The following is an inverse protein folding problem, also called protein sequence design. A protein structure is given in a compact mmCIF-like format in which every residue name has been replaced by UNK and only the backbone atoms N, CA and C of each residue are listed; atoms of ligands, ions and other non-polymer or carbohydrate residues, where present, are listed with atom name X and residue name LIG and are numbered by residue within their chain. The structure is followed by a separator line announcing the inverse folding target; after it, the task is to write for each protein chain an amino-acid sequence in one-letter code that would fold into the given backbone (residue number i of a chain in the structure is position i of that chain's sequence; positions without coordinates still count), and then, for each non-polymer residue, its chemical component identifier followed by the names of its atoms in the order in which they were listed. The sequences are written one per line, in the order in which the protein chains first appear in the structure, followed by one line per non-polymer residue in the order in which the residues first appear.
data_IF_893420275903
#
_entry.id   IF_893420275903
#
_cell.length_a   1.000
_cell.length_b   1.000
_cell.length_c   1.000
_cell.angle_alpha   90.00
_cell.angle_beta   90.00
_cell.angle_gamma   90.00
#
_symmetry.space_group_name_H-M   'P 1'
#
loop_
_entity.id
_entity.type
_entity.pdbx_description
1 polymer ?
#
# COMPACT_ATOMS: atom_id res chain seq x y z
N UNK A 1 14.53 16.24 -38.17
CA UNK A 1 14.62 16.07 -36.81
C UNK A 1 13.99 16.57 -35.71
N UNK A 2 13.01 17.41 -35.05
CA UNK A 2 13.32 18.21 -34.27
C UNK A 2 13.50 17.31 -33.06
N UNK A 3 14.29 17.86 -31.94
CA UNK A 3 14.77 17.19 -30.84
C UNK A 3 13.51 17.63 -30.28
N UNK A 4 13.07 16.47 -29.14
CA UNK A 4 12.06 16.78 -27.86
C UNK A 4 13.03 16.91 -27.26
N UNK A 5 13.28 17.99 -26.66
CA UNK A 5 13.55 18.96 -25.72
C UNK A 5 12.26 18.10 -24.39
N UNK A 6 13.18 17.06 -23.53
CA UNK A 6 12.29 16.57 -22.20
C UNK A 6 12.15 17.97 -21.11
N UNK A 7 11.13 18.29 -21.14
CA UNK A 7 10.87 18.72 -19.88
C UNK A 7 10.25 17.97 -18.75
N UNK A 8 11.64 18.65 -17.66
CA UNK A 8 10.94 17.67 -16.52
C UNK A 8 9.60 18.28 -16.06
N UNK A 9 8.32 17.75 -16.04
CA UNK A 9 7.03 17.69 -15.80
C UNK A 9 7.49 17.92 -14.52
N UNK A 10 6.51 19.13 -14.11
CA UNK A 10 7.08 19.43 -12.64
C UNK A 10 6.37 18.38 -11.47
N UNK A 11 6.96 17.57 -10.61
CA UNK A 11 6.58 16.66 -9.93
C UNK A 11 4.67 16.87 -9.32
N UNK A 12 4.06 16.42 -10.10
CA UNK A 12 2.32 16.46 -9.81
C UNK A 12 2.04 15.85 -8.32
N UNK A 13 1.78 17.00 -7.04
CA UNK A 13 1.55 16.29 -5.36
C UNK A 13 0.66 15.28 -5.49
N UNK A 14 0.80 14.03 -4.93
CA UNK A 14 0.54 13.14 -4.76
C UNK A 14 -0.96 13.16 -4.15
N UNK A 15 -1.28 14.24 -3.69
CA UNK A 15 -2.40 14.41 -2.74
C UNK A 15 -2.72 15.88 -3.04
N UNK A 16 -4.54 16.10 -2.86
CA UNK A 16 -4.86 17.82 -2.96
C UNK A 16 -4.24 18.40 -2.24
N UNK A 17 -3.46 19.40 -2.79
CA UNK A 17 -3.22 20.86 -2.35
C UNK A 17 -3.70 21.48 -1.55
N UNK A 18 -5.40 21.69 -1.51
CA UNK A 18 -6.06 22.03 -0.56
C UNK A 18 -6.21 20.91 0.60
N UNK A 19 -6.49 19.73 0.82
CA UNK A 19 -6.66 18.95 1.60
C UNK A 19 -5.38 18.90 2.35
N UNK A 20 -4.18 19.04 1.69
CA UNK A 20 -2.87 19.13 2.26
C UNK A 20 -3.12 20.65 3.59
N UNK A 21 -3.32 21.49 2.70
CA UNK A 21 -3.59 23.11 3.63
C UNK A 21 -4.48 22.97 4.49
N UNK A 22 -5.59 21.80 4.14
CA UNK A 22 -6.96 21.89 5.07
C UNK A 22 -5.94 21.32 6.52
N UNK A 23 -5.32 20.14 6.63
CA UNK A 23 -4.87 19.65 7.50
C UNK A 23 -3.74 19.85 8.36
N UNK A 24 -2.73 20.68 7.47
CA UNK A 24 -1.83 21.44 8.12
C UNK A 24 -2.18 22.20 8.71
N UNK A 25 -3.49 23.14 8.98
CA UNK A 25 -4.00 24.56 9.28
C UNK A 25 -4.81 23.93 10.71
N UNK A 26 -5.26 22.37 10.34
CA UNK A 26 -5.89 22.21 11.55
C UNK A 26 -5.36 21.47 12.74
N UNK A 27 -3.84 21.10 12.45
CA UNK A 27 -2.91 20.30 12.92
C UNK A 27 -1.96 21.81 14.12
N UNK A 28 -2.40 22.89 13.30
CA UNK A 28 -1.42 24.58 13.70
C UNK A 28 0.27 23.93 13.97
N UNK A 29 0.96 24.81 15.00
CA UNK A 29 2.48 25.27 14.92
C UNK A 29 2.83 24.30 15.70
N UNK A 30 1.94 23.78 16.70
CA UNK A 30 2.85 22.96 18.26
C UNK A 30 1.76 21.97 18.57
N UNK A 31 1.23 21.26 17.20
CA UNK A 31 0.82 20.06 17.61
C UNK A 31 0.49 18.67 19.24
N UNK A 32 -0.27 18.59 19.66
CA UNK A 32 -0.12 17.70 20.54
C UNK A 32 -0.57 15.69 19.86
N UNK A 33 0.14 15.14 20.76
CA UNK A 33 -0.48 13.46 20.08
C UNK A 33 -1.65 13.82 19.82
N UNK A 34 -2.81 14.15 20.26
CA UNK A 34 -4.56 13.81 20.35
C UNK A 34 -4.26 14.72 18.90
N UNK A 35 -4.43 15.91 18.73
CA UNK A 35 -4.47 16.94 17.56
C UNK A 35 -4.03 15.70 16.45
N UNK A 36 -3.08 15.51 16.08
CA UNK A 36 -3.26 13.99 15.02
C UNK A 36 -3.90 13.20 14.60
N UNK A 37 -4.36 12.99 15.55
CA UNK A 37 -5.77 11.71 15.74
C UNK A 37 -6.97 12.36 15.60
N UNK A 38 -7.27 13.60 15.90
CA UNK A 38 -8.68 14.53 15.56
C UNK A 38 -8.56 14.72 14.58
N UNK A 39 -7.50 15.37 13.74
CA UNK A 39 -7.42 15.50 12.23
C UNK A 39 -7.63 14.43 11.47
N UNK A 40 -6.79 12.93 11.89
CA UNK A 40 -7.39 11.85 10.55
C UNK A 40 -8.59 11.61 10.75
N UNK A 41 -9.34 11.56 11.80
CA UNK A 41 -11.00 11.93 12.02
C UNK A 41 -11.54 12.23 11.44
N UNK A 42 -11.10 13.96 11.49
CA UNK A 42 -12.04 15.09 10.69
C UNK A 42 -11.72 15.02 9.68
N UNK A 43 -10.89 14.27 8.86
CA UNK A 43 -10.52 14.58 7.35
C UNK A 43 -10.68 12.92 6.72
N UNK A 44 -11.51 11.50 7.76
CA UNK A 44 -11.38 10.59 7.26
C UNK A 44 -12.39 10.09 6.00
N UNK A 45 -13.20 10.88 5.55
CA UNK A 45 -13.69 10.66 4.21
C UNK A 45 -13.08 11.12 3.10
N UNK A 46 -12.73 12.34 3.47
CA UNK A 46 -11.03 12.75 2.25
C UNK A 46 -9.80 11.87 2.15
N UNK A 47 -9.31 11.30 3.44
CA UNK A 47 -8.30 10.38 3.75
C UNK A 47 -9.04 8.86 3.18
N UNK A 48 -9.94 8.84 2.91
CA UNK A 48 -10.28 7.12 2.83
C UNK A 48 -10.28 6.33 1.29
N UNK A 49 -10.01 7.44 0.50
CA UNK A 49 -10.72 7.16 -1.02
C UNK A 49 -9.37 7.78 -2.02
N UNK A 50 -8.54 8.16 -1.25
CA UNK A 50 -7.17 9.05 -2.41
C UNK A 50 -7.23 8.20 -3.42
N UNK A 51 -7.24 8.88 -4.88
CA UNK A 51 -6.97 7.81 -6.29
C UNK A 51 -5.20 8.11 -6.63
N UNK A 52 -4.93 6.89 -6.49
CA UNK A 52 -3.49 6.60 -6.77
C UNK A 52 -2.98 7.01 -8.48
N UNK A 53 -1.84 6.69 -9.02
CA UNK A 53 -1.77 6.39 -10.32
C UNK A 53 -1.97 4.87 -10.23
N UNK A 54 -2.15 4.78 -12.10
CA UNK A 54 -2.25 3.12 -12.30
C UNK A 54 -0.83 2.52 -13.20
N UNK A 55 -0.19 3.90 -13.09
CA UNK A 55 1.09 3.38 -13.86
C UNK A 55 2.17 2.66 -13.31
N UNK A 56 2.46 1.70 -13.82
CA UNK A 56 3.19 0.27 -13.90
C UNK A 56 4.60 0.31 -14.13
N UNK A 57 5.53 0.79 -13.54
CA UNK A 57 6.78 0.87 -14.72
C UNK A 57 8.09 -0.21 -14.09
N UNK A 58 7.67 -0.84 -13.27
CA UNK A 58 8.40 -1.96 -13.13
C UNK A 58 8.42 -3.50 -13.69
N UNK A 59 9.52 -3.58 -13.56
CA UNK A 59 9.92 -4.78 -14.53
C UNK A 59 9.78 -6.22 -13.83
N UNK A 60 9.42 -7.11 -14.78
CA UNK A 60 9.32 -8.84 -14.29
C UNK A 60 10.67 -9.12 -13.12
N UNK A 61 11.62 -8.50 -13.45
CA UNK A 61 12.76 -9.31 -12.37
C UNK A 61 13.08 -8.03 -11.16
N UNK A 62 12.58 -6.96 -11.08
CA UNK A 62 12.35 -6.22 -10.33
C UNK A 62 11.22 -6.69 -9.40
N UNK A 63 10.26 -7.06 -10.04
CA UNK A 63 8.81 -7.45 -9.19
C UNK A 63 9.02 -8.81 -8.63
N UNK A 64 10.25 -9.71 -8.76
CA UNK A 64 10.59 -11.02 -8.22
C UNK A 64 11.39 -10.37 -6.83
N UNK A 65 12.65 -9.54 -7.49
CA UNK A 65 13.43 -9.56 -6.33
C UNK A 65 12.53 -8.45 -5.29
N UNK A 66 11.32 -8.12 -5.34
CA UNK A 66 10.98 -7.45 -4.33
C UNK A 66 9.99 -8.56 -3.67
N UNK A 67 9.09 -9.33 -4.19
CA UNK A 67 8.62 -10.28 -3.27
C UNK A 67 9.15 -11.64 -2.32
N UNK A 68 10.87 -11.69 -3.05
CA UNK A 68 11.66 -12.39 -2.40
C UNK A 68 11.90 -11.71 -0.90
N UNK A 69 11.89 -10.43 -0.49
CA UNK A 69 11.67 -9.92 0.91
C UNK A 69 10.36 -9.81 1.19
N UNK A 70 9.33 -10.36 1.09
CA UNK A 70 8.09 -10.01 1.43
C UNK A 70 7.40 -11.32 1.81
N UNK A 71 6.19 -10.69 2.73
CA UNK A 71 5.86 -12.02 3.12
C UNK A 71 4.38 -11.82 2.16
N UNK A 72 3.79 -12.84 1.71
CA UNK A 72 2.63 -12.52 0.38
C UNK A 72 2.08 -13.77 0.81
N UNK A 73 0.44 -13.21 0.98
CA UNK A 73 -0.76 -14.38 0.97
C UNK A 73 -1.58 -14.25 -0.42
N UNK A 74 -1.92 -15.20 -0.66
CA UNK A 74 -2.64 -15.48 -2.10
C UNK A 74 -4.26 -15.79 -1.57
N UNK A 75 -5.07 -15.68 -2.05
CA UNK A 75 -6.22 -16.91 -1.84
C UNK A 75 -6.50 -16.58 -0.59
N UNK A 76 -6.03 -15.88 0.88
CA UNK A 76 -6.09 -16.51 2.10
C UNK A 76 -4.76 -17.43 2.77
N UNK A 77 -4.36 -17.98 1.06
CA UNK A 77 -3.03 -18.63 1.64
C UNK A 77 -1.32 -17.83 2.04
N UNK A 78 -0.96 -18.35 2.86
CA UNK A 78 0.25 -17.07 3.01
C UNK A 78 1.64 -18.36 2.68
N UNK A 79 2.17 -17.63 1.88
CA UNK A 79 3.45 -18.52 1.49
C UNK A 79 5.07 -18.37 2.25
N UNK A 80 5.56 -19.00 2.61
CA UNK A 80 6.50 -19.05 3.84
C UNK A 80 7.96 -20.49 3.27
N UNK A 81 8.97 -20.39 3.86
CA UNK A 81 10.16 -20.69 3.43
C UNK A 81 10.33 -20.42 2.51
N UNK A 82 12.14 -21.35 2.06
CA UNK A 82 12.94 -20.85 1.16
C UNK A 82 12.50 -20.92 -0.12
N UNK A 83 11.50 -21.13 -0.35
CA UNK A 83 10.59 -21.46 -2.15
C UNK A 83 9.49 -20.77 -2.16
N UNK A 84 9.07 -19.65 -1.13
CA UNK A 84 8.31 -18.97 -0.98
C UNK A 84 7.53 -18.01 -2.32
N UNK A 85 8.64 -17.86 -2.89
CA UNK A 85 8.52 -16.70 -3.44
C UNK A 85 8.21 -17.15 -5.31
N UNK A 86 8.93 -18.37 -5.53
CA UNK A 86 8.80 -19.48 -7.11
C UNK A 86 7.69 -20.05 -6.65
N UNK A 87 7.22 -20.72 -5.50
CA UNK A 87 5.48 -21.15 -5.08
C UNK A 87 4.48 -20.32 -5.42
N UNK A 88 4.84 -19.12 -5.28
CA UNK A 88 3.76 -17.60 -5.01
C UNK A 88 3.44 -17.56 -6.70
N UNK A 89 4.65 -17.61 -7.40
CA UNK A 89 4.62 -17.37 -8.91
C UNK A 89 4.43 -18.67 -9.60
N UNK A 90 4.37 -19.55 -9.36
CA UNK A 90 3.74 -21.00 -9.55
C UNK A 90 2.02 -20.94 -9.40
N UNK A 91 1.46 -20.20 -8.04
CA UNK A 91 0.37 -20.29 -7.95
C UNK A 91 -0.53 -19.37 -8.91
N UNK A 92 0.27 -18.42 -8.88
CA UNK A 92 -0.29 -17.36 -9.37
C UNK A 92 -0.82 -17.64 -11.39
N UNK A 93 0.72 -18.30 -12.07
CA UNK A 93 0.56 -18.51 -13.14
C UNK A 93 -0.45 -19.56 -13.24
N UNK A 94 -0.13 -21.11 -12.28
CA UNK A 94 -1.77 -21.83 -12.32
C UNK A 94 -3.37 -20.96 -12.44
N UNK A 95 -3.19 -20.36 -11.56
CA UNK A 95 -4.68 -19.73 -11.31
C UNK A 95 -5.22 -18.67 -13.01
N UNK A 96 -4.10 -17.84 -13.48
CA UNK A 96 -3.99 -17.17 -14.64
C UNK A 96 -4.48 -18.16 -15.49
N UNK A 97 -3.64 -19.39 -15.61
CA UNK A 97 -3.78 -20.53 -16.72
C UNK A 97 -4.95 -20.76 -16.88
N UNK A 98 -5.51 -21.53 -15.55
CA UNK A 98 -7.33 -22.22 -15.20
C UNK A 98 -8.20 -20.99 -15.92
N UNK A 99 -8.02 -19.44 -15.74
CA UNK A 99 -9.07 -18.37 -16.01
C UNK A 99 -8.83 -18.06 -16.99
N UNK A 100 -7.97 -17.93 -18.34
CA UNK A 100 -7.63 -17.09 -19.15
C UNK A 100 -7.03 -18.26 -20.57
N UNK A 101 -7.15 -19.41 -20.15
CA UNK A 101 -7.24 -20.67 -21.47
C UNK A 101 -5.99 -21.23 -21.77
N UNK A 102 -4.84 -21.55 -20.43
CA UNK A 102 -3.74 -21.06 -20.54
C UNK A 102 -3.01 -22.17 -21.58
N UNK A 103 -3.66 -23.45 -21.45
CA UNK A 103 -3.35 -24.42 -22.21
C UNK A 103 -3.23 -24.13 -23.86
N UNK A 104 -4.45 -23.34 -24.24
CA UNK A 104 -4.68 -22.77 -25.33
C UNK A 104 -4.21 -21.50 -26.02
N UNK A 105 -3.83 -20.68 -24.89
CA UNK A 105 -2.87 -19.36 -24.78
C UNK A 105 -1.96 -19.42 -23.93
N UNK A 106 -0.88 -19.60 -24.07
CA UNK A 106 0.06 -19.93 -23.07
C UNK A 106 1.04 -18.35 -22.77
N UNK A 107 1.01 -17.57 -23.95
CA UNK A 107 1.65 -16.56 -24.13
C UNK A 107 0.47 -15.36 -23.43
N UNK A 108 -0.37 -15.41 -23.29
CA UNK A 108 -1.60 -14.68 -23.04
C UNK A 108 -1.35 -14.65 -21.50
N UNK A 109 -1.47 -16.23 -20.72
CA UNK A 109 -0.76 -16.76 -19.69
C UNK A 109 -0.01 -16.34 -18.92
N UNK A 110 1.11 -16.00 -19.30
CA UNK A 110 2.17 -15.24 -18.99
C UNK A 110 2.04 -13.80 -18.84
N UNK A 111 1.57 -13.24 -20.15
CA UNK A 111 1.65 -11.46 -19.87
C UNK A 111 0.73 -11.33 -18.77
N UNK A 112 -0.43 -12.07 -18.39
CA UNK A 112 -1.66 -12.22 -17.26
C UNK A 112 -1.08 -12.34 -16.19
N UNK A 113 -0.25 -13.15 -15.63
CA UNK A 113 0.64 -13.61 -14.69
C UNK A 113 1.51 -12.14 -14.04
N UNK A 114 2.43 -12.23 -15.31
CA UNK A 114 3.34 -10.66 -15.38
C UNK A 114 3.03 -9.83 -15.01
N UNK A 115 1.84 -9.52 -15.30
CA UNK A 115 1.21 -8.00 -14.74
C UNK A 115 0.56 -8.07 -13.47
N UNK A 116 0.14 -9.42 -12.79
CA UNK A 116 0.18 -9.32 -11.68
C UNK A 116 1.29 -9.51 -10.57
N UNK A 117 2.21 -9.95 -10.71
CA UNK A 117 3.71 -9.90 -10.13
C UNK A 117 4.13 -8.01 -10.23
N UNK A 118 4.07 -7.64 -11.21
CA UNK A 118 4.52 -6.20 -11.55
C UNK A 118 3.89 -5.62 -10.41
N UNK A 119 2.33 -5.66 -10.38
CA UNK A 119 1.30 -5.06 -9.39
C UNK A 119 1.61 -5.12 -8.39
N UNK A 120 1.76 -6.47 -7.86
CA UNK A 120 2.40 -6.54 -6.41
C UNK A 120 3.57 -6.09 -6.17
N UNK A 121 4.40 -5.82 -7.01
CA UNK A 121 5.57 -5.12 -6.29
C UNK A 121 5.23 -3.52 -6.51
N UNK A 122 4.77 -2.95 -7.13
CA UNK A 122 4.52 -1.62 -7.34
C UNK A 122 3.42 -1.05 -5.95
N UNK A 123 2.95 -2.09 -5.77
CA UNK A 123 1.65 -1.43 -4.38
C UNK A 123 2.39 -2.25 -3.03
N UNK A 124 2.96 -2.81 -2.97
CA UNK A 124 4.30 -3.20 -2.06
C UNK A 124 5.54 -2.31 -1.44
N UNK A 125 5.51 -1.48 -2.49
CA UNK A 125 6.71 -0.40 -2.63
C UNK A 125 6.77 0.59 -0.93
N UNK A 126 5.34 0.66 -0.40
CA UNK A 126 4.94 2.18 -0.24
C UNK A 126 5.31 2.93 -0.29
N UNK A 127 5.88 2.85 -1.55
CA UNK A 127 6.44 4.72 -1.51
C UNK A 127 5.15 5.73 -1.61
N UNK A 128 4.00 5.12 -2.34
CA UNK A 128 2.75 6.47 -2.33
C UNK A 128 2.45 6.53 -1.15
N UNK A 129 2.54 5.67 0.40
CA UNK A 129 1.62 5.89 1.11
C UNK A 129 2.97 6.43 1.89
N UNK A 130 3.84 6.50 2.06
CA UNK A 130 5.58 7.69 2.72
C UNK A 130 5.36 9.07 2.74
N UNK A 131 5.23 9.25 0.56
CA UNK A 131 5.27 10.76 0.29
C UNK A 131 3.24 11.07 0.59
N UNK A 132 2.72 10.51 0.38
CA UNK A 132 1.22 11.22 1.26
C UNK A 132 1.60 11.46 2.85
N UNK A 133 1.70 10.35 3.76
CA UNK A 133 2.28 10.76 4.72
C UNK A 133 2.74 12.16 5.10
N UNK A 134 4.08 11.80 4.27
CA UNK A 134 5.05 13.42 4.51
C UNK A 134 4.23 14.56 3.75
N UNK A 135 3.45 14.36 2.56
CA UNK A 135 3.28 15.62 2.38
C UNK A 135 1.68 16.44 3.42
N UNK A 136 1.20 15.37 4.27
CA UNK A 136 0.28 15.49 5.57
C UNK A 136 1.09 16.76 6.59
N UNK A 137 2.21 15.31 7.32
CA UNK A 137 2.75 15.19 8.21
C UNK A 137 4.06 15.85 8.58
N UNK A 138 4.72 16.51 6.84
CA UNK A 138 5.98 16.51 7.60
C UNK A 138 6.28 18.02 7.91
N UNK A 139 7.32 17.94 9.31
CA UNK A 139 7.88 18.95 9.76
C UNK A 139 9.47 18.91 10.07
N UNK A 140 10.30 19.72 9.95
CA UNK A 140 11.50 19.94 10.47
C UNK A 140 12.10 19.01 12.10
N UNK A 141 10.66 19.44 12.66
CA UNK A 141 11.01 18.74 14.16
C UNK A 141 10.40 17.31 14.12
N UNK A 142 9.89 16.83 13.16
CA UNK A 142 9.40 15.41 13.31
C UNK A 142 10.11 14.14 11.99
N UNK A 143 10.48 13.34 12.40
CA UNK A 143 10.94 12.50 11.80
C UNK A 143 9.71 11.06 11.57
N UNK A 144 9.36 10.58 10.25
CA UNK A 144 8.24 9.65 9.79
C UNK A 144 9.04 8.33 9.18
N UNK A 145 8.81 7.98 10.26
CA UNK A 145 9.55 5.90 9.93
C UNK A 145 8.46 5.05 10.07
N UNK A 146 8.34 3.74 9.60
CA UNK A 146 8.16 2.38 9.60
C UNK A 146 7.87 2.17 10.96
N UNK A 147 6.63 2.04 11.38
CA UNK A 147 6.28 1.58 13.01
C UNK A 147 6.77 0.12 13.05
N UNK A 148 7.32 -0.70 13.64
CA UNK A 148 7.47 -1.92 13.95
C UNK A 148 5.92 -1.96 14.81
N UNK A 149 5.34 -3.28 14.23
CA UNK A 149 4.38 -3.90 14.80
C UNK A 149 4.05 -4.47 15.90
N UNK A 150 5.17 -3.73 16.78
CA UNK A 150 5.43 -4.77 18.34
C UNK A 150 5.77 -6.59 18.09
N UNK A 151 5.14 -7.05 18.61
CA UNK A 151 5.39 -8.67 18.69
C UNK A 151 4.47 -9.15 17.53
N UNK A 152 3.23 -8.18 16.57
CA UNK A 152 2.48 -8.91 15.75
C UNK A 152 3.18 -8.33 14.11
N UNK A 153 3.16 -9.85 13.27
CA UNK A 153 4.24 -9.67 12.29
C UNK A 153 3.46 -8.70 11.57
N UNK A 154 4.40 -7.74 10.54
CA UNK A 154 3.68 -6.95 9.16
C UNK A 154 3.01 -7.76 8.62
N UNK A 155 1.90 -6.09 8.21
CA UNK A 155 1.20 -7.04 7.49
C UNK A 155 1.35 -8.12 5.78
N UNK A 156 1.15 -8.76 5.97
CA UNK A 156 1.70 -9.40 4.69
C UNK A 156 0.96 -8.98 3.34
N UNK A 157 1.53 -8.48 2.40
CA UNK A 157 0.96 -8.25 1.17
C UNK A 157 -0.37 -9.27 0.66
N UNK A 158 -1.53 -8.91 1.04
CA UNK A 158 -2.85 -9.54 0.63
C UNK A 158 -2.88 -9.53 -0.92
N UNK A 159 -3.06 -10.88 -1.71
CA UNK A 159 -3.28 -10.51 -2.96
C UNK A 159 -4.79 -11.83 -2.94
N UNK A 160 -5.88 -11.18 -3.52
CA UNK A 160 -6.97 -11.86 -4.10
C UNK A 160 -6.53 -11.83 -6.00
N UNK A 161 -6.96 -13.26 -6.11
CA UNK A 161 -7.00 -13.36 -7.92
C UNK A 161 -7.76 -14.70 -7.91
N UNK A 162 -9.17 -14.11 -8.80
CA UNK A 162 -10.51 -15.31 -8.87
C UNK A 162 -11.39 -14.75 -9.67
N UNK A 163 -12.30 -15.21 -9.83
CA UNK A 163 -13.95 -14.86 -10.34
C UNK A 163 -14.04 -14.31 -9.50
N UNK A 164 -14.92 -13.02 -10.28
CA UNK A 164 -15.74 -12.30 -9.03
C UNK A 164 -17.10 -12.90 -8.96
N UNK A 165 -17.46 -12.75 -7.76
CA UNK A 165 -18.67 -13.59 -7.43
C UNK A 165 -20.12 -13.14 -8.39
N UNK A 166 -19.84 -11.64 -8.33
CA UNK A 166 -21.22 -10.69 -8.49
C UNK A 166 -21.03 -10.70 -10.28
N UNK A 167 -19.84 -10.66 -11.30
CA UNK A 167 -20.05 -10.40 -12.44
C UNK A 167 -19.28 -11.69 -12.82
N UNK A 168 -18.56 -12.73 -12.80
CA UNK A 168 -18.12 -13.35 -13.32
C UNK A 168 -16.48 -13.43 -13.92
N UNK A 169 -16.18 -11.85 -13.05
CA UNK A 169 -15.08 -11.55 -14.64
C UNK A 169 -13.96 -11.74 -13.70
N UNK A 170 -12.69 -12.49 -14.31
CA UNK A 170 -11.37 -12.58 -13.96
C UNK A 170 -10.68 -11.39 -12.94
N UNK A 171 -10.61 -11.14 -11.88
CA UNK A 171 -9.86 -10.05 -11.44
C UNK A 171 -9.24 -9.99 -10.20
N UNK A 172 -8.03 -9.43 -10.14
CA UNK A 172 -7.15 -9.23 -8.96
C UNK A 172 -7.33 -8.44 -7.85
N UNK A 173 -7.47 -8.28 -7.00
CA UNK A 173 -6.95 -7.33 -5.72
C UNK A 173 -5.89 -7.83 -4.71
N UNK A 174 -5.07 -6.24 -4.93
CA UNK A 174 -3.86 -6.41 -4.32
C UNK A 174 -3.97 -5.26 -2.91
N UNK A 175 -3.70 -5.66 -2.04
CA UNK A 175 -3.96 -4.82 -0.48
C UNK A 175 -2.39 -5.12 -0.27
N UNK A 176 -1.75 -3.32 -0.07
CA UNK A 176 -0.58 -3.31 1.18
C UNK A 176 -1.33 -2.58 2.16
N UNK A 177 -0.54 -2.77 3.39
CA UNK A 177 -0.75 -1.73 4.60
C UNK A 177 0.21 -1.41 5.12
N UNK A 178 1.01 -0.29 5.09
CA UNK A 178 1.94 0.46 5.79
C UNK A 178 1.55 1.58 6.73
N UNK A 179 2.58 0.60 7.58
CA UNK A 179 2.61 1.49 8.91
C UNK A 179 3.35 2.44 9.28
N UNK A 180 3.07 3.83 10.04
CA UNK A 180 4.10 4.66 10.61
C UNK A 180 3.76 5.26 11.47
N UNK A 181 5.09 5.84 12.50
CA UNK A 181 4.76 6.63 13.33
C UNK A 181 5.71 7.68 12.51
N UNK A 182 5.47 8.75 13.45
CA UNK A 182 5.58 10.54 14.04
C UNK A 182 6.56 10.43 15.00
N UNK A 183 7.88 11.32 14.64
CA UNK A 183 9.00 10.80 15.86
C UNK A 183 9.71 11.66 16.28
N UNK A 184 9.56 12.65 17.55
CA UNK A 184 10.20 14.16 17.24
C UNK A 184 11.77 13.46 17.11
N UNK A 185 12.55 15.07 17.31
CA UNK A 185 13.91 14.73 16.71
C UNK A 185 14.60 14.39 18.42
N UNK A 186 14.17 14.54 19.42
CA UNK A 186 14.38 14.05 20.56
C UNK A 186 14.40 12.74 20.72
N UNK A 187 13.57 11.86 20.48
CA UNK A 187 13.03 10.45 20.47
C UNK A 187 14.07 9.83 19.72
N UNK A 188 14.79 10.59 18.60
CA UNK A 188 15.89 10.05 17.78
C UNK A 188 17.39 9.89 18.57
N UNK A 189 17.39 11.65 19.22
CA UNK A 189 18.89 11.64 20.08
C UNK A 189 19.03 10.61 20.87
N UNK A 190 17.67 10.35 21.87
CA UNK A 190 17.83 9.34 22.86
C UNK A 190 17.97 8.26 22.24
N UNK A 191 17.57 7.53 21.18
CA UNK A 191 17.92 6.34 20.67
C UNK A 191 19.61 6.12 20.04
N UNK A 192 19.96 7.12 19.82
CA UNK A 192 21.27 7.03 18.99
C UNK A 192 22.27 7.90 20.28
N UNK A 193 22.06 7.96 21.72
CA UNK A 193 22.91 8.26 22.69
C UNK A 193 22.57 6.85 23.37
N UNK A 194 21.28 5.96 23.44
CA UNK A 194 21.22 4.34 24.12
C UNK A 194 21.71 3.04 23.48
N UNK A 195 22.03 2.18 24.03
CA UNK A 195 21.78 0.71 23.82
C UNK A 195 20.81 0.42 22.92
N UNK A 196 19.67 1.20 22.88
CA UNK A 196 18.36 0.27 22.46
C UNK A 196 18.62 0.29 21.09
N UNK A 197 17.62 -0.88 20.77
CA UNK A 197 17.51 -0.93 18.89
C UNK A 197 16.32 -0.43 18.45
N UNK A 198 15.07 0.10 19.14
CA UNK A 198 13.96 0.54 18.59
C UNK A 198 13.64 1.51 18.94
N UNK A 199 12.66 2.50 18.63
CA UNK A 199 12.36 3.42 18.98
C UNK A 199 10.87 3.50 19.76
N UNK A 200 10.66 4.04 21.15
CA UNK A 200 9.48 4.48 22.02
C UNK A 200 8.55 4.59 20.99
N UNK A 201 7.23 4.56 21.60
CA UNK A 201 6.04 4.79 21.35
C UNK A 201 5.60 6.09 20.06
N UNK A 202 5.25 6.08 19.42
CA UNK A 202 5.38 7.50 18.39
C UNK A 202 4.50 8.37 19.07
N UNK A 203 4.58 9.54 18.83
CA UNK A 203 4.07 10.98 18.95
C UNK A 203 2.93 10.20 18.27
N UNK A 204 2.67 10.10 17.02
CA UNK A 204 1.06 9.35 16.38
C UNK A 204 1.27 8.34 16.00
N UNK A 205 0.73 7.39 15.45
CA UNK A 205 0.51 6.37 15.07
C UNK A 205 -0.27 6.75 13.32
N UNK A 206 0.42 6.35 12.03
CA UNK A 206 -0.69 6.34 10.95
C UNK A 206 -0.55 5.20 9.96
N UNK A 207 -1.69 4.76 9.63
CA UNK A 207 -2.04 4.14 9.00
C UNK A 207 -2.34 4.02 7.43
N UNK A 208 -1.56 3.30 6.70
CA UNK A 208 -2.03 3.39 5.35
C UNK A 208 -2.37 2.57 4.77
N UNK A 209 -3.80 2.32 4.07
CA UNK A 209 -4.18 0.78 3.03
C UNK A 209 -3.55 1.27 1.77
N UNK A 210 -3.25 0.65 0.41
CA UNK A 210 -3.36 0.59 -0.56
C UNK A 210 -3.97 -0.27 -1.03
N UNK A 211 -5.07 0.02 -1.72
CA UNK A 211 -6.13 -0.91 -2.80
C UNK A 211 -5.89 -1.01 -4.00
N UNK A 212 -4.97 -1.79 -4.90
CA UNK A 212 -5.07 -2.25 -6.88
C UNK A 212 -6.24 -2.83 -6.63
N UNK A 213 -7.14 -2.69 -7.69
CA UNK A 213 -7.97 -3.19 -8.19
C UNK A 213 -8.31 -3.67 -9.54
N UNK A 214 -8.19 -4.46 -10.30
CA UNK A 214 -7.60 -5.14 -11.77
C UNK A 214 -9.13 -5.57 -12.51
N UNK A 215 -9.50 -5.25 -13.23
CA UNK A 215 -10.52 -6.44 -14.38
C UNK A 215 -9.35 -7.02 -15.26
N UNK A 216 -8.60 -8.34 -15.44
CA UNK A 216 -7.89 -9.32 -15.87
C UNK A 216 -8.57 -9.19 -17.50
N UNK A 217 -10.23 -9.33 -17.39
CA UNK A 217 -10.77 -9.73 -18.84
C UNK A 217 -10.82 -8.82 -19.44
N UNK A 218 -11.22 -7.02 -18.96
CA UNK A 218 -11.56 -5.82 -19.56
C UNK A 218 -10.31 -4.45 -19.64
N UNK A 219 -9.23 -5.60 -19.16
CA UNK A 219 -7.99 -4.71 -19.04
C UNK A 219 -7.86 -2.90 -17.99
N UNK A 220 -9.16 -2.55 -16.72
CA UNK A 220 -9.27 -1.92 -16.41
C UNK A 220 -8.27 -2.07 -14.90
N UNK A 221 -7.86 -1.01 -14.38
CA UNK A 221 -7.34 -0.99 -13.16
C UNK A 221 -7.68 0.23 -12.81
N UNK A 222 -7.85 -0.14 -11.12
CA UNK A 222 -7.71 1.43 -10.65
C UNK A 222 -6.87 0.93 -9.00
N UNK A 223 -6.30 2.12 -8.52
CA UNK A 223 -5.98 2.34 -7.07
C UNK A 223 -5.87 3.05 -6.65
N UNK A 224 -5.86 2.86 -4.81
CA UNK A 224 -6.67 3.93 -4.10
C UNK A 224 -5.68 3.81 -2.55
N UNK A 225 -5.36 4.96 -1.95
CA UNK A 225 -4.99 5.09 -0.88
C UNK A 225 -5.93 5.64 0.35
N UNK A 226 -5.74 4.67 1.35
CA UNK A 226 -6.80 5.11 2.70
C UNK A 226 -5.70 5.80 3.49
N UNK A 227 -5.67 6.60 4.26
CA UNK A 227 -4.87 6.61 5.71
C UNK A 227 -5.59 7.10 6.93
N UNK A 228 -5.36 6.77 7.86
CA UNK A 228 -6.05 6.84 9.11
C UNK A 228 -4.97 6.21 10.18
N UNK A 229 -5.94 6.87 11.78
CA UNK A 229 -4.95 6.35 12.74
C UNK A 229 -5.35 4.81 13.10
N UNK A 230 -4.93 4.48 13.79
CA UNK A 230 -5.05 2.67 14.28
C UNK A 230 -6.29 2.52 14.64
N UNK A 231 -6.46 3.70 15.43
CA UNK A 231 -7.39 2.97 16.15
C UNK A 231 -9.50 3.46 15.90
N UNK A 232 -8.99 3.90 14.93
CA UNK A 232 -10.70 4.42 14.25
C UNK A 232 -11.22 3.18 13.66
N UNK A 233 -11.01 1.96 14.53
CA UNK A 233 -11.79 0.58 14.13
C UNK A 233 -12.14 0.23 15.82
N UNK A 234 -12.26 0.57 16.84
CA UNK A 234 -12.43 0.35 18.03
C UNK A 234 -14.01 -0.62 18.12
N UNK A 235 -14.33 -0.78 17.37
CA UNK A 235 -15.50 -2.21 17.09
C UNK A 235 -15.71 -2.10 15.77
N UNK A 236 -15.27 -3.57 15.34
CA UNK A 236 -15.07 -4.11 14.02
C UNK A 236 -16.86 -4.32 14.05
N UNK A 237 -17.60 -3.47 13.83
CA UNK A 237 -19.10 -3.69 13.45
C UNK A 237 -19.28 -4.82 11.94
N UNK A 238 -19.37 -5.77 12.44
CA UNK A 238 -20.10 -7.01 11.44
C UNK A 238 -19.58 -6.52 9.91
N UNK A 239 -20.21 -5.42 9.79
CA UNK A 239 -20.23 -4.56 8.45
C UNK A 239 -18.83 -4.13 8.10
N UNK A 240 -17.62 -3.92 8.59
CA UNK A 240 -15.89 -3.84 7.84
C UNK A 240 -15.43 -5.23 8.01
N UNK A 241 -16.32 -6.60 8.33
CA UNK A 241 -16.13 -7.92 7.81
C UNK A 241 -16.76 -7.55 6.82
N UNK A 242 -17.71 -7.34 6.21
CA UNK A 242 -18.25 -7.63 4.85
C UNK A 242 -17.30 -6.47 3.92
N UNK A 243 -16.91 -5.77 4.16
CA UNK A 243 -15.32 -5.56 3.11
C UNK A 243 -14.44 -6.72 2.84
N UNK A 244 -14.94 -7.81 3.79
CA UNK A 244 -14.50 -9.41 3.40
C UNK A 244 -15.05 -10.39 2.61
N UNK A 245 -16.14 -9.89 2.16
CA UNK A 245 -16.92 -10.44 1.00
C UNK A 245 -16.47 -9.89 -0.34
N UNK A 246 -15.30 -10.59 -1.32
CA UNK A 246 -14.47 -10.59 -2.38
C UNK A 246 -15.52 -10.14 -3.00
N UNK A 247 -14.94 -9.08 -3.55
CA UNK A 247 -15.79 -8.33 -5.00
C UNK A 247 -16.80 -7.29 -4.77
#
# INVERSE_FOLDING_TARGET
MPSDTFEPSSPQPLLDVELVRAVRRSLGRAPRPADYVEVLEAFTESLAAIPLPVRCDVDTAQAFRDATREEIMLNGVRFVGDHRTEAFVAAVKRIVGAHVGGDENPERALLVADRVMRRCSRTLSGADSFFAVHELFASPELLIKPRASGSAELPALDVTLGRDCTDQRFKCRIKSVNLFGLYTNEDIELLLRSDRRELDTPLAAVDTVVVERIDLSADKCSRRLTIRSPDAGKTPTRLSLEVRELF
#
